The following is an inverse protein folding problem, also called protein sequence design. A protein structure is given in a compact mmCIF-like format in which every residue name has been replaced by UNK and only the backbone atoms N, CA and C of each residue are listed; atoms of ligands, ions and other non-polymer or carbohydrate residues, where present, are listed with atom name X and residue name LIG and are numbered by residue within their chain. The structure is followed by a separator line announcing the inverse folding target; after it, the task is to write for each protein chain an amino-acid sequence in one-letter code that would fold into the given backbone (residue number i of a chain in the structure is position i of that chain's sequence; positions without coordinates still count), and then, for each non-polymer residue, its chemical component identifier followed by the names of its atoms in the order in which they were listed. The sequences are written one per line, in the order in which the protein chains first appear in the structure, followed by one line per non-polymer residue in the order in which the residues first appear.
data_IF_828425723544
#
_entry.id   IF_828425723544
#
_cell.length_a   1.000
_cell.length_b   1.000
_cell.length_c   1.000
_cell.angle_alpha   90.00
_cell.angle_beta   90.00
_cell.angle_gamma   90.00
#
_symmetry.space_group_name_H-M   'P 1'
#
loop_
_entity.id
_entity.type
_entity.pdbx_description
1 polymer ?
#
# COMPACT_ATOMS: atom_id res chain seq x y z
N UNK A 1 8.74 -8.60 -1.26
CA UNK A 1 8.47 -8.84 0.22
C UNK A 1 9.04 -10.64 0.35
N UNK A 2 8.45 -11.42 -0.24
CA UNK A 2 9.19 -12.67 -0.07
C UNK A 2 10.49 -13.00 -0.39
N UNK A 3 10.87 -12.15 -1.68
CA UNK A 3 12.40 -13.16 -1.57
C UNK A 3 12.96 -11.64 -1.16
N UNK A 4 12.87 -10.94 0.46
CA UNK A 4 13.52 -10.11 0.78
C UNK A 4 13.16 -10.23 2.62
N UNK A 5 12.39 -11.69 2.82
CA UNK A 5 12.32 -12.35 4.10
C UNK A 5 11.28 -12.22 4.82
N UNK A 6 10.17 -12.11 4.28
CA UNK A 6 8.76 -11.96 4.69
C UNK A 6 8.67 -13.39 5.09
N UNK A 7 8.98 -14.61 4.85
CA UNK A 7 8.86 -15.64 5.45
C UNK A 7 9.67 -16.22 6.68
N UNK A 8 10.85 -15.64 6.91
CA UNK A 8 11.57 -15.58 7.98
C UNK A 8 10.95 -14.61 9.03
N UNK A 9 10.60 -14.16 8.58
CA UNK A 9 9.82 -12.44 9.42
C UNK A 9 8.65 -12.82 10.09
N UNK A 10 7.88 -13.70 9.01
CA UNK A 10 6.66 -14.36 10.04
C UNK A 10 6.86 -15.80 10.68
N UNK A 11 7.51 -16.17 10.61
CA UNK A 11 8.04 -17.31 11.48
C UNK A 11 8.70 -17.24 12.56
N UNK A 12 9.54 -16.00 12.71
CA UNK A 12 9.47 -15.55 14.05
C UNK A 12 8.91 -15.32 15.17
N UNK A 13 7.73 -14.47 14.37
CA UNK A 13 6.90 -13.72 15.23
C UNK A 13 5.10 -14.34 15.23
N UNK A 14 4.93 -15.29 14.22
CA UNK A 14 3.61 -16.09 14.25
C UNK A 14 3.91 -17.18 15.50
N UNK A 15 5.03 -17.72 15.41
CA UNK A 15 4.80 -19.52 16.22
C UNK A 15 5.46 -19.27 17.72
N UNK A 16 4.83 -19.47 19.01
CA UNK A 16 3.11 -19.87 18.94
C UNK A 16 1.90 -18.97 19.34
N UNK A 17 2.52 -17.34 19.21
CA UNK A 17 2.17 -16.52 20.22
C UNK A 17 0.62 -15.75 19.69
N UNK A 18 0.27 -16.02 18.66
CA UNK A 18 -1.00 -15.69 17.94
C UNK A 18 -2.41 -16.45 18.34
N UNK A 19 -3.30 -16.52 18.55
CA UNK A 19 -4.44 -16.99 18.53
C UNK A 19 -5.55 -16.76 18.26
N UNK A 20 -5.66 -14.79 18.10
CA UNK A 20 -6.71 -14.31 18.25
C UNK A 20 -6.32 -13.52 16.90
N UNK A 21 -6.30 -12.73 15.85
CA UNK A 21 -6.36 -11.55 14.66
C UNK A 21 -6.90 -10.30 14.48
N UNK A 22 -7.59 -10.69 15.78
CA UNK A 22 -8.72 -9.12 15.54
C UNK A 22 -8.56 -7.59 16.17
N UNK A 23 -7.27 -7.72 16.83
CA UNK A 23 -6.30 -6.62 17.33
C UNK A 23 -5.18 -6.19 17.48
N UNK A 24 -4.65 -5.04 17.60
CA UNK A 24 -3.44 -4.72 17.35
C UNK A 24 -2.57 -5.55 16.36
N UNK A 25 -1.42 -5.60 16.28
CA UNK A 25 -0.31 -6.06 14.89
C UNK A 25 -1.05 -7.13 14.45
N UNK A 26 -1.85 -8.44 14.95
CA UNK A 26 -2.05 -9.32 14.22
C UNK A 26 -3.31 -9.41 13.91
N UNK A 27 -4.04 -7.89 13.02
CA UNK A 27 -4.74 -7.55 11.92
C UNK A 27 -3.80 -6.79 10.87
N UNK A 28 -2.17 -7.58 10.57
CA UNK A 28 -1.62 -6.77 9.51
C UNK A 28 -1.81 -8.24 8.58
N UNK A 29 -2.12 -7.32 7.63
CA UNK A 29 -1.89 -8.14 6.00
C UNK A 29 -0.65 -9.01 5.89
N UNK A 30 -1.08 -10.61 5.77
CA UNK A 30 0.53 -11.53 5.94
C UNK A 30 0.39 -12.14 7.39
N UNK A 31 -0.10 -11.99 8.44
CA UNK A 31 0.06 -12.70 9.58
C UNK A 31 -1.27 -13.35 9.64
N UNK A 32 -2.46 -13.00 9.34
CA UNK A 32 -3.14 -14.25 9.46
C UNK A 32 -3.65 -14.86 8.15
N UNK A 33 -3.05 -14.72 6.85
CA UNK A 33 -2.87 -15.43 5.81
C UNK A 33 -1.82 -16.54 5.97
N UNK A 34 -0.95 -16.47 6.51
CA UNK A 34 0.37 -17.29 6.76
C UNK A 34 0.66 -18.15 7.62
N UNK A 35 -0.93 -18.01 8.98
CA UNK A 35 -0.87 -18.88 9.73
C UNK A 35 -1.20 -20.32 9.19
N UNK A 36 -2.01 -20.80 8.29
CA UNK A 36 -1.91 -22.45 7.80
C UNK A 36 -0.62 -22.59 7.48
N UNK A 37 0.41 -21.86 6.38
CA UNK A 37 1.62 -22.36 6.33
C UNK A 37 2.44 -22.79 7.07
N UNK A 38 2.27 -21.81 8.58
CA UNK A 38 3.26 -22.37 9.26
C UNK A 38 3.00 -23.14 10.34
N UNK A 39 1.40 -23.25 10.64
CA UNK A 39 1.56 -24.35 11.21
C UNK A 39 1.29 -26.02 10.48
N UNK A 40 1.53 -25.78 9.24
CA UNK A 40 1.68 -27.11 8.52
C UNK A 40 2.78 -27.27 8.26
N UNK A 41 3.98 -26.42 9.00
CA UNK A 41 5.26 -27.07 8.99
C UNK A 41 5.84 -28.86 9.53
N UNK A 42 6.05 -29.02 8.88
CA UNK A 42 6.69 -30.72 9.45
C UNK A 42 5.34 -32.07 9.76
N UNK A 43 4.26 -31.14 9.24
CA UNK A 43 2.79 -31.79 9.30
C UNK A 43 2.59 -32.40 7.49
N UNK A 44 3.28 -31.37 6.40
CA UNK A 44 2.77 -32.43 5.11
C UNK A 44 4.25 -32.20 4.21
N UNK A 45 4.28 -32.54 3.24
CA UNK A 45 5.05 -33.27 2.62
C UNK A 45 5.60 -31.60 1.21
N UNK A 46 7.04 -31.72 1.05
CA UNK A 46 7.45 -30.15 0.15
C UNK A 46 6.05 -29.73 -0.77
N UNK A 47 5.76 -30.77 -1.42
CA UNK A 47 5.21 -29.99 -2.90
C UNK A 47 3.55 -29.09 -1.99
N UNK A 48 2.92 -30.13 -1.20
CA UNK A 48 2.03 -29.09 -0.67
C UNK A 48 2.14 -28.17 0.37
N UNK A 49 3.39 -28.32 1.34
CA UNK A 49 3.44 -26.89 1.94
C UNK A 49 4.02 -25.44 0.83
N UNK A 50 4.24 -26.01 -0.41
CA UNK A 50 4.51 -24.98 -1.83
C UNK A 50 3.53 -24.26 -2.12
N UNK A 51 2.45 -25.20 -2.12
CA UNK A 51 0.59 -24.80 -2.71
C UNK A 51 0.31 -24.28 -1.46
N UNK A 52 0.38 -24.51 -0.26
CA UNK A 52 -0.14 -23.40 0.72
C UNK A 52 0.74 -21.74 0.51
N UNK A 53 2.15 -21.74 0.77
CA UNK A 53 2.47 -20.98 0.82
C UNK A 53 2.14 -19.97 -0.51
N UNK A 54 2.01 -20.32 -1.74
CA UNK A 54 1.33 -19.50 -2.74
C UNK A 54 0.20 -19.33 -2.36
N UNK A 55 -1.18 -20.27 -2.11
CA UNK A 55 -2.32 -19.64 -1.67
C UNK A 55 -2.04 -18.35 -0.90
N UNK A 56 -1.49 -18.58 0.63
CA UNK A 56 -1.41 -17.43 1.34
C UNK A 56 -1.03 -16.17 0.56
N UNK A 57 0.16 -16.12 -0.40
CA UNK A 57 0.77 -14.69 -1.00
C UNK A 57 -0.37 -14.43 -1.99
N UNK A 58 -1.10 -15.29 -2.67
CA UNK A 58 -2.29 -14.85 -3.61
C UNK A 58 -3.22 -13.94 -2.33
N UNK A 59 -3.72 -14.76 -1.30
CA UNK A 59 -4.55 -13.72 -0.46
C UNK A 59 -3.96 -12.64 0.14
N UNK A 60 -2.81 -12.71 0.43
CA UNK A 60 -2.09 -11.11 1.02
C UNK A 60 -1.96 -10.28 -0.21
N UNK A 61 -1.91 -10.58 -1.32
CA UNK A 61 -1.91 -9.78 -2.42
C UNK A 61 -3.33 -9.67 -2.95
N UNK A 62 -4.58 -10.03 -2.64
CA UNK A 62 -6.06 -9.79 -2.54
C UNK A 62 -6.60 -8.53 -2.11
N UNK A 63 -5.99 -9.15 -0.66
CA UNK A 63 -6.06 -8.13 0.67
C UNK A 63 -6.10 -7.05 1.00
N UNK A 64 -4.34 -6.68 0.03
CA UNK A 64 -3.52 -5.44 -0.05
C UNK A 64 -4.16 -4.62 -1.19
N UNK A 65 -4.60 -5.29 -2.29
CA UNK A 65 -5.70 -4.67 -3.48
C UNK A 65 -6.93 -4.19 -2.50
N UNK A 66 -7.34 -4.93 -1.77
CA UNK A 66 -8.62 -4.58 -1.26
C UNK A 66 -8.93 -3.40 0.31
N UNK A 67 -7.54 -3.09 0.35
CA UNK A 67 -7.17 -2.30 1.29
C UNK A 67 -6.46 -1.09 0.80
N UNK A 68 -5.97 -0.83 -0.35
CA UNK A 68 -5.83 0.31 -1.31
C UNK A 68 -6.97 0.73 -1.81
N UNK A 69 -8.21 -0.05 -2.57
CA UNK A 69 -9.52 0.26 -3.12
C UNK A 69 -9.92 0.71 -1.60
N UNK A 70 -10.48 0.23 -0.79
CA UNK A 70 -10.89 1.16 0.56
C UNK A 70 -10.29 2.44 1.08
N UNK A 71 -8.82 2.41 0.54
CA UNK A 71 -8.45 3.60 1.28
C UNK A 71 -8.40 5.17 0.37
N UNK A 72 -8.78 4.99 -0.70
CA UNK A 72 -9.24 5.47 -1.87
C UNK A 72 -10.50 6.04 -1.96
N UNK A 73 -11.35 5.19 -1.34
CA UNK A 73 -12.56 5.44 -1.11
C UNK A 73 -12.57 6.20 0.42
N UNK A 74 -11.83 5.93 1.06
CA UNK A 74 -11.87 7.11 2.70
C UNK A 74 -11.57 8.34 2.24
N UNK A 75 -10.44 8.70 1.33
CA UNK A 75 -9.63 9.18 0.78
C UNK A 75 -10.62 10.62 0.03
N UNK A 76 -11.73 10.21 -0.46
CA UNK A 76 -12.41 10.63 -1.56
C UNK A 76 -13.64 10.62 -0.72
N UNK A 77 -14.24 10.57 0.11
CA UNK A 77 -15.01 10.71 1.20
C UNK A 77 -14.69 11.90 2.04
N UNK A 78 -13.39 12.19 2.76
CA UNK A 78 -12.26 12.69 3.14
C UNK A 78 -13.08 14.24 2.61
N UNK A 79 -12.32 14.42 1.13
CA UNK A 79 -12.62 15.51 0.13
C UNK A 79 -14.05 15.79 0.35
N UNK A 80 -14.87 14.92 -0.13
CA UNK A 80 -16.20 15.19 -0.83
C UNK A 80 -17.45 15.39 -0.04
N UNK A 81 -17.27 14.34 1.36
CA UNK A 81 -18.22 14.80 2.65
C UNK A 81 -17.95 15.76 3.93
N UNK A 82 -16.22 15.77 3.77
CA UNK A 82 -15.77 16.81 5.08
C UNK A 82 -15.09 18.00 4.46
N UNK A 83 -15.54 18.22 3.21
CA UNK A 83 -14.79 19.27 2.46
C UNK A 83 -13.52 19.46 2.23
N UNK A 84 -12.70 18.55 2.80
CA UNK A 84 -11.06 18.62 2.95
C UNK A 84 -10.37 19.25 1.80
N UNK A 85 -9.33 20.23 1.90
CA UNK A 85 -8.80 20.63 0.72
C UNK A 85 -7.24 19.78 0.68
N UNK A 86 -7.67 18.77 -0.38
CA UNK A 86 -6.92 17.68 -0.69
C UNK A 86 -6.27 18.12 -2.18
N UNK A 87 -4.55 18.28 -2.27
CA UNK A 87 -4.29 18.74 -3.08
C UNK A 87 -3.73 16.67 -4.17
N UNK A 88 -3.77 16.41 -4.91
CA UNK A 88 -3.25 15.43 -5.62
C UNK A 88 -2.15 15.67 -6.17
N UNK A 89 -1.35 14.60 -5.70
CA UNK A 89 -0.33 14.41 -6.87
C UNK A 89 -0.62 12.70 -7.42
N UNK A 90 -0.13 13.09 -8.93
CA UNK A 90 -0.43 12.09 -9.74
C UNK A 90 0.81 11.35 -10.28
N UNK A 91 1.42 10.48 -9.35
CA UNK A 91 2.12 9.06 -9.31
C UNK A 91 2.44 7.98 -9.84
N UNK A 92 1.23 7.85 -10.80
CA UNK A 92 0.99 6.43 -11.83
C UNK A 92 2.01 6.79 -12.74
N UNK A 93 2.76 7.44 -13.40
CA UNK A 93 3.42 6.97 -14.13
C UNK A 93 4.78 6.80 -13.34
N UNK A 94 5.24 7.16 -12.44
CA UNK A 94 6.41 6.46 -11.17
C UNK A 94 5.85 5.09 -11.39
N UNK A 95 5.03 4.32 -11.17
CA UNK A 95 4.95 3.03 -11.02
C UNK A 95 5.03 2.16 -12.40
N UNK A 96 4.45 3.04 -13.50
CA UNK A 96 4.75 2.69 -14.84
C UNK A 96 5.69 2.34 -15.18
N UNK A 97 6.87 3.24 -15.00
CA UNK A 97 8.06 2.84 -15.28
C UNK A 97 9.03 2.26 -14.46
N UNK A 98 9.83 1.88 -14.82
CA UNK A 98 11.20 1.31 -14.24
C UNK A 98 12.61 2.07 -14.08
N UNK A 99 13.66 1.55 -13.59
CA UNK A 99 14.85 2.14 -13.05
C UNK A 99 14.72 3.60 -13.23
N UNK A 100 15.97 4.28 -13.69
CA UNK A 100 15.91 5.63 -13.76
C UNK A 100 15.25 6.77 -14.27
N UNK A 101 13.94 6.00 -15.12
CA UNK A 101 12.67 6.91 -16.02
C UNK A 101 11.66 7.27 -14.37
N UNK A 102 11.86 5.73 -13.92
CA UNK A 102 10.92 5.92 -12.59
C UNK A 102 11.30 7.17 -11.60
N UNK A 103 12.35 6.78 -11.21
CA UNK A 103 13.01 8.29 -10.58
C UNK A 103 13.06 9.88 -10.47
N UNK A 104 13.34 9.86 -12.18
CA UNK A 104 12.67 11.54 -13.39
C UNK A 104 11.42 11.63 -12.76
N UNK A 105 10.10 10.47 -13.26
CA UNK A 105 9.28 10.70 -13.03
C UNK A 105 8.79 11.01 -11.57
N UNK A 106 9.51 10.85 -10.74
CA UNK A 106 9.00 11.14 -9.35
C UNK A 106 9.27 12.33 -8.79
N UNK A 107 10.77 12.69 -9.12
CA UNK A 107 11.18 14.40 -9.31
C UNK A 107 10.04 15.16 -9.86
N UNK A 108 10.04 15.10 -11.12
CA UNK A 108 8.77 16.18 -12.16
C UNK A 108 7.56 16.24 -11.41
N UNK A 109 6.43 14.83 -11.41
CA UNK A 109 5.49 14.91 -11.25
C UNK A 109 4.89 15.04 -9.18
N UNK A 110 6.06 14.48 -8.58
CA UNK A 110 5.49 13.59 -6.96
C UNK A 110 6.52 15.16 -6.46
N UNK A 111 7.38 14.90 -6.48
CA UNK A 111 8.87 15.84 -5.46
C UNK A 111 8.47 17.33 -5.49
N UNK A 112 8.74 17.94 -7.09
CA UNK A 112 9.02 19.05 -7.47
C UNK A 112 7.14 20.07 -6.56
N UNK A 113 6.44 19.22 -7.43
CA UNK A 113 4.74 19.67 -6.66
C UNK A 113 4.77 19.62 -5.82
N UNK A 114 4.85 18.57 -4.94
CA UNK A 114 4.69 18.92 -3.27
C UNK A 114 5.33 19.74 -2.60
N UNK A 115 6.98 20.22 -2.85
CA UNK A 115 7.73 20.75 -2.41
C UNK A 115 7.18 22.12 -2.57
N UNK A 116 6.94 22.35 -4.09
CA UNK A 116 6.63 24.11 -4.41
C UNK A 116 4.64 24.40 -3.52
N UNK A 117 4.19 23.48 -3.45
CA UNK A 117 2.70 23.77 -2.34
C UNK A 117 3.21 23.58 -0.88
N UNK A 118 4.30 23.06 -0.38
CA UNK A 118 4.58 23.13 1.24
C UNK A 118 5.24 24.45 1.44
N UNK A 119 6.25 24.92 0.18
CA UNK A 119 6.96 26.29 0.20
C UNK A 119 5.73 27.46 0.03
N UNK A 120 4.67 27.15 -1.10
CA UNK A 120 3.91 28.49 -0.96
C UNK A 120 2.65 27.96 0.66
N UNK A 121 2.36 27.12 1.19
CA UNK A 121 1.53 27.12 2.34
C UNK A 121 2.44 27.75 3.39
N UNK A 122 4.04 27.31 3.81
CA UNK A 122 4.79 27.64 4.55
C UNK A 122 5.03 29.22 4.47
N UNK A 123 4.90 30.12 3.29
CA UNK A 123 4.99 31.50 3.02
C UNK A 123 3.69 32.41 2.87
N UNK A 124 2.99 31.61 3.35
CA UNK A 124 1.26 32.20 2.68
C UNK A 124 1.10 32.90 2.02
N UNK A 125 1.42 32.59 0.86
CA UNK A 125 0.79 33.01 -0.66
C UNK A 125 -0.45 31.78 -1.24
N UNK A 126 -1.27 32.92 -1.76
CA UNK A 126 -2.41 32.38 -1.90
C UNK A 126 -2.09 31.41 -3.36
N UNK A 127 -2.82 30.10 -2.81
CA UNK A 127 -2.58 29.11 -3.76
C UNK A 127 -3.69 29.03 -4.78
N UNK A 128 -3.13 30.04 -5.60
CA UNK A 128 -4.57 30.11 -7.15
C UNK A 128 -4.07 28.95 -8.26
N UNK A 129 -4.72 27.60 -8.02
CA UNK A 129 -4.32 26.65 -8.80
C UNK A 129 -5.03 26.62 -9.68
N UNK A 130 -5.21 26.80 -11.02
CA UNK A 130 -5.63 26.41 -12.12
C UNK A 130 -6.25 25.36 -12.17
N UNK A 131 -7.55 24.70 -12.07
CA UNK A 131 -7.98 22.79 -12.72
C UNK A 131 -7.19 22.57 -13.91
N UNK A 132 -6.43 21.43 -13.53
CA UNK A 132 -5.82 20.86 -14.46
C UNK A 132 -6.68 19.95 -15.28
N UNK A 133 -6.58 19.84 -16.60
CA UNK A 133 -7.40 19.81 -17.48
C UNK A 133 -7.85 17.61 -17.47
N UNK A 134 -8.26 17.35 -16.30
CA UNK A 134 -8.58 16.43 -16.05
C UNK A 134 -10.25 16.13 -15.48
N UNK A 135 -10.42 18.04 -14.74
CA UNK A 135 -11.37 18.64 -14.12
C UNK A 135 -12.22 19.58 -15.46
N UNK A 136 -12.22 19.07 -16.54
CA UNK A 136 -13.30 18.97 -17.87
C UNK A 136 -13.77 17.93 -18.21
N UNK A 137 -13.52 16.84 -17.71
CA UNK A 137 -13.90 15.70 -18.63
C UNK A 137 -15.61 14.54 -17.71
N UNK A 138 -15.49 15.71 -16.68
CA UNK A 138 -16.78 14.89 -15.83
C UNK A 138 -17.99 16.19 -15.76
#
# INVERSE_FOLDING_TARGET
MVDSGLVEEGKAFLYPKIRNYDYGFSRAIGVSEMDEFFRSEGLVDGETRAKLLKADIDEITMNTCKLACHQVGKILRMREEFGWQIYQLNATEVFLRCDGDANEAWEKLVLEPSTNMVARFICKENIDLKPTAYEQLV
#
